data_IF_955897285318
#
_entry.id   IF_955897285318
#
_cell.length_a   1.000
_cell.length_b   1.000
_cell.length_c   1.000
_cell.angle_alpha   90.00
_cell.angle_beta   90.00
_cell.angle_gamma   90.00
#
_symmetry.space_group_name_H-M   'P 1'
#
loop_
_entity.id
_entity.type
_entity.pdbx_description
1 polymer ?
#
# COMPACT_ATOMS: atom_id res chain seq x y z
N UNK A 1 14.64 -0.20 -37.02
CA UNK A 1 15.65 -1.42 -36.79
C UNK A 1 15.97 -1.65 -36.09
N UNK A 2 15.38 -3.19 -35.76
CA UNK A 2 15.44 -4.01 -34.24
C UNK A 2 17.21 -4.66 -34.66
N UNK A 3 18.06 -4.27 -33.43
CA UNK A 3 19.52 -5.02 -33.77
C UNK A 3 19.60 -6.35 -32.83
N UNK A 4 19.48 -7.12 -33.77
CA UNK A 4 19.52 -8.68 -33.32
C UNK A 4 20.81 -9.08 -32.21
N UNK A 5 20.49 -9.77 -31.02
CA UNK A 5 21.49 -10.03 -30.21
C UNK A 5 22.61 -10.79 -31.02
N UNK A 6 24.28 -9.84 -30.76
CA UNK A 6 25.35 -11.13 -31.42
C UNK A 6 25.54 -12.19 -30.45
N UNK A 7 25.04 -12.70 -29.82
CA UNK A 7 24.85 -13.83 -29.30
C UNK A 7 24.19 -14.43 -28.07
N UNK A 8 24.03 -15.53 -28.38
CA UNK A 8 22.79 -16.60 -27.29
C UNK A 8 23.56 -15.86 -26.07
N UNK A 9 22.36 -16.10 -25.15
CA UNK A 9 22.55 -15.51 -23.57
C UNK A 9 22.40 -17.33 -22.64
N UNK A 10 23.81 -16.86 -22.08
CA UNK A 10 23.86 -17.89 -21.33
C UNK A 10 22.66 -18.42 -20.34
N UNK A 11 22.85 -19.20 -19.73
CA UNK A 11 21.79 -20.13 -18.85
C UNK A 11 21.64 -19.27 -17.35
N UNK A 12 23.19 -19.22 -17.17
CA UNK A 12 23.42 -18.17 -15.98
C UNK A 12 23.03 -16.92 -16.03
N UNK A 13 23.17 -15.99 -17.29
CA UNK A 13 22.61 -14.44 -16.98
C UNK A 13 21.08 -14.97 -16.95
N UNK A 14 20.94 -16.05 -17.88
CA UNK A 14 19.09 -16.05 -17.70
C UNK A 14 18.27 -15.86 -16.39
N UNK A 15 18.83 -17.00 -15.79
CA UNK A 15 18.69 -16.94 -14.36
C UNK A 15 18.99 -15.59 -13.77
N UNK A 16 19.62 -15.35 -13.57
CA UNK A 16 19.99 -13.28 -12.64
C UNK A 16 19.00 -12.92 -13.06
N UNK A 17 18.70 -12.49 -14.36
CA UNK A 17 17.67 -12.26 -15.06
C UNK A 17 16.26 -12.37 -14.17
N UNK A 18 15.87 -13.77 -14.38
CA UNK A 18 14.39 -13.75 -13.63
C UNK A 18 14.82 -13.42 -12.04
N UNK A 19 15.32 -13.64 -11.53
CA UNK A 19 15.48 -14.00 -9.92
C UNK A 19 15.38 -12.36 -9.90
N UNK A 20 15.76 -11.07 -10.73
CA UNK A 20 16.06 -10.09 -9.99
C UNK A 20 14.42 -9.29 -10.45
N UNK A 21 13.95 -10.10 -11.63
CA UNK A 21 12.75 -9.69 -12.29
C UNK A 21 11.45 -10.03 -10.87
N UNK A 22 11.77 -11.54 -10.64
CA UNK A 22 10.99 -11.73 -9.65
C UNK A 22 11.11 -10.58 -8.22
N UNK A 23 12.61 -10.64 -6.96
CA UNK A 23 12.58 -9.48 -6.21
C UNK A 23 12.01 -8.05 -6.73
N UNK A 24 11.85 -7.62 -7.67
CA UNK A 24 11.40 -6.18 -8.17
C UNK A 24 9.85 -6.11 -8.01
N UNK A 25 9.55 -7.34 -9.01
CA UNK A 25 7.75 -7.62 -8.46
C UNK A 25 7.74 -7.77 -7.10
N UNK A 26 7.66 -8.40 -6.39
CA UNK A 26 7.80 -8.61 -5.23
C UNK A 26 7.90 -7.19 -4.56
N UNK A 27 8.97 -6.39 -4.18
CA UNK A 27 8.91 -5.27 -3.98
C UNK A 27 7.99 -4.12 -4.07
N UNK A 28 7.61 -4.41 -5.73
CA UNK A 28 6.56 -3.92 -6.36
C UNK A 28 5.20 -3.72 -5.64
N UNK A 29 4.57 -4.94 -5.31
CA UNK A 29 3.85 -5.79 -4.72
C UNK A 29 3.96 -4.95 -3.33
N UNK A 30 4.80 -5.38 -2.40
CA UNK A 30 4.67 -4.80 -1.17
C UNK A 30 4.99 -3.27 -1.19
N UNK A 31 4.93 -2.33 -1.99
CA UNK A 31 5.04 -1.06 -2.12
C UNK A 31 3.62 -0.54 -2.61
N UNK A 32 2.71 -1.31 -3.51
CA UNK A 32 1.80 -1.27 -4.20
C UNK A 32 0.47 -0.24 -3.56
N UNK A 33 0.91 -0.10 -2.17
CA UNK A 33 0.19 0.40 -1.71
C UNK A 33 0.70 1.45 -0.32
N UNK A 34 0.60 2.57 -0.47
CA UNK A 34 0.77 3.23 0.84
C UNK A 34 -0.08 3.37 1.83
N UNK A 35 0.25 3.08 3.38
CA UNK A 35 -0.57 3.15 4.59
C UNK A 35 -0.50 4.32 4.97
N UNK A 36 -1.44 4.95 5.59
CA UNK A 36 -1.35 5.64 6.65
C UNK A 36 -1.23 5.38 8.22
N UNK A 37 -0.40 5.49 9.07
CA UNK A 37 -0.06 5.12 10.34
C UNK A 37 -0.82 6.10 11.17
N UNK A 38 -1.04 5.50 12.57
CA UNK A 38 -1.17 6.64 13.74
C UNK A 38 -0.22 7.11 14.41
N UNK A 39 0.08 8.02 15.28
CA UNK A 39 1.25 8.20 15.86
C UNK A 39 1.76 6.74 17.19
N UNK A 40 0.60 5.50 17.23
CA UNK A 40 1.26 4.10 17.63
C UNK A 40 1.90 3.32 16.43
N UNK A 41 1.92 4.14 15.44
CA UNK A 41 2.68 3.33 14.28
C UNK A 41 1.47 1.87 13.96
N UNK A 42 0.34 2.12 13.95
CA UNK A 42 -0.89 0.78 13.43
C UNK A 42 -1.29 1.80 12.30
N UNK A 43 -1.63 1.01 11.24
CA UNK A 43 -2.27 1.17 9.77
C UNK A 43 -3.54 1.39 10.05
N UNK A 44 -4.08 2.65 10.01
CA UNK A 44 -5.67 3.35 9.77
C UNK A 44 -5.92 3.56 8.85
N UNK A 45 -5.69 3.55 7.63
CA UNK A 45 -6.49 3.50 6.22
C UNK A 45 -5.11 3.18 4.98
N UNK A 46 -5.38 3.27 3.70
CA UNK A 46 -5.01 3.59 2.62
C UNK A 46 -4.92 5.46 2.88
N UNK A 47 -3.00 5.40 2.15
CA UNK A 47 -2.67 7.44 1.93
C UNK A 47 -3.73 7.95 0.81
N UNK A 48 -3.92 9.04 1.39
CA UNK A 48 -4.75 9.63 0.20
C UNK A 48 -6.06 9.55 0.63
N UNK A 49 -6.75 8.67 1.37
CA UNK A 49 -8.34 8.38 2.02
C UNK A 49 -8.44 9.08 3.51
N UNK A 50 -9.81 9.38 3.41
CA UNK A 50 -10.41 9.58 5.05
C UNK A 50 -9.73 8.33 5.27
N UNK A 51 -9.56 8.70 6.65
CA UNK A 51 -9.30 7.66 7.75
C UNK A 51 -10.81 7.10 8.58
N UNK A 52 -10.95 5.74 9.27
CA UNK A 52 -12.36 5.26 9.54
C UNK A 52 -12.87 5.87 10.57
N UNK A 53 -12.20 6.93 11.20
CA UNK A 53 -12.87 8.11 11.88
C UNK A 53 -13.32 8.84 11.58
N UNK A 54 -13.55 8.99 9.86
CA UNK A 54 -14.08 10.31 9.15
C UNK A 54 -13.16 11.42 8.87
N UNK A 55 -12.11 11.30 9.73
CA UNK A 55 -11.33 12.60 9.32
C UNK A 55 -10.11 12.70 7.93
N UNK A 56 -9.47 13.83 7.68
CA UNK A 56 -8.73 13.57 6.30
C UNK A 56 -7.79 15.04 6.87
N UNK A 57 -6.32 15.10 6.69
CA UNK A 57 -5.28 16.01 7.51
C UNK A 57 -6.09 16.64 8.58
N UNK A 58 -6.58 15.89 9.34
CA UNK A 58 -7.20 16.34 10.54
C UNK A 58 -8.48 17.21 10.39
N UNK A 59 -8.98 17.06 9.48
CA UNK A 59 -10.46 17.88 9.41
C UNK A 59 -11.39 16.72 9.17
N UNK A 60 -12.63 16.90 9.88
CA UNK A 60 -13.71 16.33 9.88
C UNK A 60 -14.61 16.14 8.12
N UNK A 61 -14.47 15.17 7.76
CA UNK A 61 -14.34 14.56 6.30
C UNK A 61 -16.21 14.52 6.03
N UNK A 62 -16.33 13.36 6.88
CA UNK A 62 -17.82 12.69 7.21
C UNK A 62 -18.03 12.63 9.12
N UNK A 63 -19.39 13.20 9.08
CA UNK A 63 -20.09 12.95 10.45
C UNK A 63 -20.16 11.15 11.00
N UNK A 64 -19.13 10.82 11.56
CA UNK A 64 -19.21 10.04 12.07
C UNK A 64 -20.41 9.35 13.31
N UNK A 65 -21.77 8.68 12.84
CA UNK A 65 -22.84 8.54 13.95
C UNK A 65 -22.30 7.96 14.94
N UNK A 66 -22.04 8.59 15.92
CA UNK A 66 -21.94 7.65 17.30
C UNK A 66 -23.30 6.87 17.51
N UNK A 67 -23.39 5.88 18.17
CA UNK A 67 -24.14 5.39 18.86
C UNK A 67 -24.92 6.07 20.24
N UNK A 68 -26.27 6.40 20.08
CA UNK A 68 -26.49 7.49 21.05
C UNK A 68 -26.55 6.48 22.45
N UNK A 69 -25.17 6.87 23.60
CA UNK A 69 -25.60 6.76 24.98
C UNK A 69 -27.22 6.34 25.52
N UNK A 70 -27.42 5.35 25.46
CA UNK A 70 -28.80 5.36 26.32
C UNK A 70 -28.35 5.39 28.15
N UNK A 71 -28.88 6.28 28.68
CA UNK A 71 -29.00 7.02 29.95
C UNK A 71 -29.89 6.44 30.21
N UNK A 72 -29.93 5.06 31.23
CA UNK A 72 -30.40 4.66 31.98
C UNK A 72 -30.65 5.56 33.08
N UNK A 73 -31.91 6.06 33.67
CA UNK A 73 -32.03 6.95 35.03
C UNK A 73 -31.75 6.22 35.74
N UNK A 74 -31.53 5.88 36.94
CA UNK A 74 -31.78 5.19 38.13
C UNK A 74 -32.69 5.64 38.92
#
# INVERSE_FOLDING_TARGET
MTIPPKKKTSKTRTKQRTTNWIKLSARKLLNRVQLQYDEAGVAVGLSHFAKVDGTYNGRQVFKVKTKKKSTTRI
#
